data_IF_630854556097
#
_entry.id   IF_630854556097
#
_cell.length_a   1.000
_cell.length_b   1.000
_cell.length_c   1.000
_cell.angle_alpha   90.00
_cell.angle_beta   90.00
_cell.angle_gamma   90.00
#
_symmetry.space_group_name_H-M   'P 1'
#
loop_
_entity.id
_entity.type
_entity.pdbx_description
1 polymer ?
#
# COMPACT_ATOMS: atom_id res chain seq x y z
N UNK A 1 12.96 -27.41 23.56
CA UNK A 1 13.41 -27.87 21.99
C UNK A 1 13.32 -26.72 20.93
N UNK A 2 14.18 -26.72 19.93
CA UNK A 2 14.17 -25.46 18.71
C UNK A 2 13.81 -26.32 17.89
N UNK A 3 13.01 -24.84 17.39
CA UNK A 3 12.22 -24.86 16.28
C UNK A 3 13.35 -24.92 14.61
N UNK A 4 13.27 -25.51 14.27
CA UNK A 4 14.55 -25.29 12.73
C UNK A 4 14.28 -24.47 12.14
N UNK A 5 15.60 -23.55 11.82
CA UNK A 5 15.59 -22.33 11.42
C UNK A 5 15.82 -22.57 9.63
N UNK A 6 14.78 -22.42 8.78
CA UNK A 6 14.73 -22.61 6.79
C UNK A 6 13.61 -21.44 6.70
N UNK A 7 14.63 -20.77 6.20
CA UNK A 7 14.21 -19.19 4.94
C UNK A 7 13.06 -19.84 3.92
N UNK A 8 13.30 -21.14 3.30
CA UNK A 8 12.88 -21.19 2.01
C UNK A 8 11.35 -21.87 2.41
N UNK A 9 10.55 -21.93 3.49
CA UNK A 9 9.63 -22.45 3.59
C UNK A 9 8.44 -21.84 2.99
N UNK A 10 7.56 -22.25 2.65
CA UNK A 10 6.43 -21.35 1.62
C UNK A 10 5.40 -21.53 2.67
N UNK A 11 5.08 -20.10 2.89
CA UNK A 11 3.72 -19.65 3.77
C UNK A 11 2.90 -19.46 2.41
N UNK A 12 1.32 -19.69 2.92
CA UNK A 12 0.58 -18.99 2.23
C UNK A 12 0.52 -17.30 2.65
N UNK A 13 0.06 -16.68 1.86
CA UNK A 13 0.21 -14.85 2.10
C UNK A 13 -1.21 -14.68 3.04
N UNK A 14 -0.13 -14.76 4.40
CA UNK A 14 -0.61 -14.31 5.67
C UNK A 14 -2.06 -12.98 5.83
N UNK A 15 -3.07 -12.76 6.32
CA UNK A 15 -3.06 -11.36 6.15
C UNK A 15 -2.12 -10.53 6.94
N UNK A 16 -1.53 -9.36 6.58
CA UNK A 16 -0.58 -8.45 6.89
C UNK A 16 -0.93 -7.87 8.15
N UNK A 17 -2.32 -7.74 8.45
CA UNK A 17 -2.52 -6.97 9.45
C UNK A 17 -2.42 -8.10 10.89
N UNK A 18 -1.66 -9.33 11.10
CA UNK A 18 -1.44 -9.92 12.05
C UNK A 18 0.12 -9.79 12.62
N UNK A 19 1.45 -9.38 11.57
CA UNK A 19 2.21 -8.97 11.38
C UNK A 19 2.45 -7.75 12.10
N UNK A 20 1.03 -6.51 12.39
CA UNK A 20 0.93 -5.10 12.65
C UNK A 20 0.68 -5.11 14.02
N UNK A 21 1.14 -4.92 15.54
CA UNK A 21 0.80 -4.54 16.39
C UNK A 21 -0.35 -3.61 16.26
N UNK A 22 -1.86 -4.44 17.29
CA UNK A 22 -2.76 -3.33 17.63
C UNK A 22 -2.51 -1.59 17.83
N UNK A 23 -1.32 -1.59 18.45
CA UNK A 23 -1.37 -0.22 19.40
C UNK A 23 -0.61 0.65 17.76
N UNK A 24 -0.13 -0.13 16.99
CA UNK A 24 0.45 0.58 16.09
C UNK A 24 0.02 1.79 15.47
N UNK A 25 0.68 2.97 15.00
CA UNK A 25 0.25 4.43 14.78
C UNK A 25 -0.50 4.44 13.11
N UNK A 26 0.11 3.30 12.54
CA UNK A 26 -0.40 2.73 11.26
C UNK A 26 -2.54 2.70 11.16
N UNK A 27 -2.53 1.92 12.13
CA UNK A 27 -4.05 1.81 12.46
C UNK A 27 -4.84 3.11 13.17
N UNK A 28 -3.92 3.85 13.46
CA UNK A 28 -4.62 5.42 14.31
C UNK A 28 -5.16 5.86 13.21
N UNK A 29 -3.80 5.88 12.04
CA UNK A 29 -3.55 6.82 10.83
C UNK A 29 -4.91 6.25 9.70
N UNK A 30 -5.20 4.85 9.54
CA UNK A 30 -6.22 4.44 9.12
C UNK A 30 -7.88 4.56 9.46
N UNK A 31 -7.71 4.68 10.61
CA UNK A 31 -9.16 4.68 10.91
C UNK A 31 -9.78 6.12 10.86
N UNK A 32 -8.87 7.22 11.21
CA UNK A 32 -8.59 8.81 10.89
C UNK A 32 -9.04 8.54 9.68
N UNK A 33 -8.50 8.76 8.84
CA UNK A 33 -8.83 9.18 7.31
C UNK A 33 -9.66 8.01 6.58
N UNK A 34 -10.27 6.75 7.43
CA UNK A 34 -11.87 6.70 7.09
C UNK A 34 -12.59 6.96 7.61
N UNK A 35 -12.57 7.81 8.80
CA UNK A 35 -13.70 9.22 8.92
C UNK A 35 -13.58 9.95 8.34
N UNK A 36 -13.03 10.20 7.19
CA UNK A 36 -12.92 11.51 6.12
C UNK A 36 -14.18 11.15 5.46
N UNK A 37 -15.02 11.92 5.18
CA UNK A 37 -16.03 11.85 3.72
C UNK A 37 -15.00 11.80 2.94
N UNK A 38 -15.66 10.95 1.83
CA UNK A 38 -15.49 10.37 0.41
C UNK A 38 -15.64 11.18 -0.62
N UNK A 39 -16.37 12.48 -0.43
CA UNK A 39 -16.95 13.16 -1.30
C UNK A 39 -15.88 14.49 -1.19
N UNK A 40 -14.70 14.13 -0.42
CA UNK A 40 -13.49 15.53 -0.36
C UNK A 40 -12.51 14.63 -1.15
N UNK A 41 -12.11 13.73 -1.74
CA UNK A 41 -11.47 12.88 -2.45
C UNK A 41 -11.97 13.07 -3.96
N UNK A 42 -13.33 12.58 -4.20
CA UNK A 42 -14.18 12.84 -5.09
C UNK A 42 -13.56 13.71 -5.99
N UNK A 43 -14.36 15.10 -4.97
CA UNK A 43 -13.96 16.49 -5.27
C UNK A 43 -12.59 17.05 -6.08
N UNK A 44 -12.02 16.34 -5.13
CA UNK A 44 -10.29 16.67 -5.22
C UNK A 44 -9.67 15.97 -6.99
N UNK A 45 -10.55 14.92 -7.22
CA UNK A 45 -10.36 13.84 -8.14
C UNK A 45 -11.46 13.33 -8.89
N UNK A 46 -11.85 14.47 -10.14
CA UNK A 46 -13.36 13.98 -10.39
C UNK A 46 -13.26 13.04 -11.26
N UNK A 47 -12.50 11.90 -11.30
CA UNK A 47 -12.18 11.00 -12.77
C UNK A 47 -11.54 11.19 -13.80
N UNK A 48 -10.52 11.16 -14.33
CA UNK A 48 -9.87 11.33 -16.24
C UNK A 48 -8.74 10.42 -16.11
N UNK A 49 -8.78 9.64 -17.23
CA UNK A 49 -7.39 9.24 -17.20
C UNK A 49 -7.49 7.75 -16.72
N UNK A 50 -5.88 7.28 -16.93
CA UNK A 50 -5.75 5.62 -16.60
C UNK A 50 -5.88 5.22 -15.41
N UNK A 51 -6.31 4.64 -14.87
CA UNK A 51 -5.66 3.32 -13.78
C UNK A 51 -5.03 4.10 -13.12
N UNK A 52 -5.83 4.65 -12.19
CA UNK A 52 -4.83 5.42 -11.14
C UNK A 52 -5.38 4.93 -9.68
N UNK A 53 -3.97 5.26 -8.87
CA UNK A 53 -4.49 4.68 -7.62
C UNK A 53 -5.62 5.24 -6.70
N UNK A 54 -6.18 4.99 -6.01
CA UNK A 54 -7.38 5.65 -5.10
C UNK A 54 -6.86 6.72 -4.20
N UNK A 55 -7.05 7.86 -4.30
CA UNK A 55 -7.08 9.17 -3.47
C UNK A 55 -6.72 8.41 -1.92
N UNK A 56 -7.73 8.07 -1.25
CA UNK A 56 -8.04 7.80 -0.37
C UNK A 56 -6.60 7.36 0.49
N UNK A 57 -6.00 6.17 -0.55
CA UNK A 57 -5.28 5.28 -0.31
C UNK A 57 -4.10 6.12 -0.44
N UNK A 58 -3.74 7.22 -1.44
CA UNK A 58 -2.45 7.89 -1.36
C UNK A 58 -2.13 8.68 0.07
N UNK A 59 -3.92 9.28 0.54
CA UNK A 59 -3.61 10.39 1.58
C UNK A 59 -2.92 9.47 2.65
N UNK A 60 -3.43 8.05 3.08
CA UNK A 60 -3.09 7.15 4.01
C UNK A 60 -1.34 7.23 4.22
N UNK A 61 -0.67 6.71 3.02
CA UNK A 61 0.98 6.20 2.86
C UNK A 61 1.42 7.73 2.64
N UNK A 62 0.79 8.84 2.24
CA UNK A 62 1.57 10.30 2.76
C UNK A 62 1.44 10.50 3.90
N UNK A 63 0.23 10.88 4.94
CA UNK A 63 0.24 11.09 6.34
C UNK A 63 1.47 10.16 6.98
N UNK A 64 1.06 8.61 6.89
CA UNK A 64 2.28 7.84 7.55
C UNK A 64 3.55 8.09 7.33
N UNK A 65 4.20 7.95 6.04
CA UNK A 65 5.27 8.70 5.27
C UNK A 65 5.73 9.91 6.30
N UNK A 66 5.06 10.96 6.56
CA UNK A 66 4.82 12.07 6.77
C UNK A 66 5.19 11.87 8.24
N UNK A 67 5.00 10.97 9.08
CA UNK A 67 5.11 10.37 10.63
C UNK A 67 6.69 9.91 10.82
N UNK A 68 6.47 9.21 9.66
CA UNK A 68 8.40 8.09 9.87
C UNK A 68 9.31 9.47 8.98
N UNK A 69 8.97 10.43 8.63
CA UNK A 69 10.36 11.60 8.19
C UNK A 69 10.99 11.15 6.43
N UNK A 70 9.22 10.17 5.78
CA UNK A 70 10.06 9.99 4.15
C UNK A 70 9.28 11.31 3.41
N UNK A 71 10.18 12.02 2.92
CA UNK A 71 9.83 13.05 1.89
C UNK A 71 9.72 12.94 0.86
N UNK A 72 10.67 11.91 0.49
CA UNK A 72 10.81 11.90 -1.32
C UNK A 72 9.25 10.56 -1.96
N UNK A 73 9.08 10.95 -2.60
CA UNK A 73 7.96 10.36 -3.50
C UNK A 73 8.95 8.69 -4.00
N UNK A 74 10.53 8.90 -3.92
CA UNK A 74 10.89 7.35 -4.38
C UNK A 74 11.31 6.33 -3.59
N UNK A 75 11.73 7.14 -2.24
CA UNK A 75 11.61 6.62 -1.16
C UNK A 75 10.25 6.66 -0.23
N UNK A 76 8.79 7.17 -0.54
CA UNK A 76 7.87 6.27 -0.31
C UNK A 76 7.47 4.97 -1.06
N UNK A 77 7.81 4.92 -2.40
CA UNK A 77 7.42 4.03 -2.99
C UNK A 77 8.12 3.03 -3.08
N UNK A 78 9.63 2.82 -2.25
CA UNK A 78 10.34 1.86 -1.73
C UNK A 78 10.12 1.58 -1.02
N UNK A 79 9.57 2.10 0.34
CA UNK A 79 8.72 1.65 1.78
C UNK A 79 7.23 1.19 1.70
N UNK A 80 6.85 1.42 0.75
CA UNK A 80 5.57 1.04 0.16
C UNK A 80 6.06 -0.77 -0.02
N UNK A 81 6.90 -0.95 -0.99
CA UNK A 81 7.33 -2.29 -0.97
C UNK A 81 8.07 -3.12 -0.20
N UNK A 82 8.72 -2.54 0.76
CA UNK A 82 9.86 -3.34 1.85
C UNK A 82 9.23 -3.17 2.82
N UNK A 83 8.46 -2.24 3.54
CA UNK A 83 7.93 -1.94 4.68
C UNK A 83 6.26 -2.54 5.17
N UNK A 84 5.78 -3.50 5.95
CA UNK A 84 5.06 -4.15 6.12
C UNK A 84 3.60 -3.48 6.70
N UNK A 85 3.93 -1.93 7.23
CA UNK A 85 2.62 -0.89 7.51
C UNK A 85 1.70 -0.10 6.12
N UNK A 86 3.13 0.06 5.49
CA UNK A 86 2.91 0.52 4.15
C UNK A 86 2.04 -0.33 3.21
N UNK A 87 2.72 -1.61 3.19
CA UNK A 87 2.08 -2.66 2.29
C UNK A 87 0.79 -2.97 2.65
N UNK A 88 0.35 -2.78 4.22
CA UNK A 88 -0.75 -2.76 4.35
C UNK A 88 -2.05 -1.77 4.27
N UNK A 89 -1.68 -0.53 4.39
CA UNK A 89 -1.88 0.34 4.42
C UNK A 89 -2.29 0.88 2.27
N UNK A 90 -1.39 0.06 1.51
CA UNK A 90 -1.85 0.31 0.27
C UNK A 90 -3.07 -0.93 -0.07
N UNK A 91 -3.24 -1.77 0.89
CA UNK A 91 -4.30 -3.10 0.60
C UNK A 91 -4.12 -3.97 -0.22
N UNK A 92 -2.61 -4.00 -0.62
CA UNK A 92 -1.79 -4.90 -1.40
C UNK A 92 -2.46 -4.48 -3.35
N UNK A 93 -3.03 -3.25 -3.05
CA UNK A 93 -3.11 -2.66 -4.18
C UNK A 93 -1.61 -2.51 -5.53
N UNK A 94 -1.25 -3.51 -5.96
CA UNK A 94 -0.12 -3.33 -6.74
C UNK A 94 -1.11 -3.23 -7.96
N UNK A 95 -0.96 -2.25 -9.03
CA UNK A 95 -1.03 -1.93 -10.05
C UNK A 95 -0.02 -2.98 -10.94
N UNK A 96 -0.16 -4.07 -11.14
CA UNK A 96 0.77 -4.83 -12.16
C UNK A 96 0.32 -3.97 -12.91
N UNK A 97 1.38 -3.64 -13.76
CA UNK A 97 2.04 -2.86 -14.60
C UNK A 97 2.04 -4.60 -15.04
N UNK A 98 0.79 -4.57 -16.46
CA UNK A 98 1.22 -5.81 -17.35
C UNK A 98 2.15 -5.36 -18.26
N UNK A 99 3.07 -5.97 -18.04
CA UNK A 99 4.79 -5.58 -19.30
C UNK A 99 3.57 -5.28 -20.22
N UNK A 100 4.37 -4.35 -20.96
CA UNK A 100 3.54 -3.72 -22.22
C UNK A 100 4.01 -4.29 -23.38
N UNK A 101 4.18 -5.70 -23.32
CA UNK A 101 5.21 -7.26 -24.16
C UNK A 101 3.82 -7.65 -24.96
N UNK A 102 2.79 -7.68 -24.31
CA UNK A 102 1.67 -8.66 -25.13
C UNK A 102 0.88 -8.15 -26.27
N UNK A 103 1.00 -7.09 -27.15
CA UNK A 103 0.51 -6.38 -28.11
C UNK A 103 1.11 -5.84 -29.35
N UNK A 104 2.34 -6.83 -29.84
CA UNK A 104 2.87 -6.91 -30.64
C UNK A 104 2.96 -8.58 -31.45
N UNK A 105 2.74 -9.41 -31.13
CA UNK A 105 2.08 -10.36 -32.06
C UNK A 105 1.47 -10.77 -32.71
N UNK A 106 0.12 -10.22 -32.77
CA UNK A 106 -1.26 -10.22 -33.77
C UNK A 106 -1.49 -9.12 -34.65
N UNK A 107 -0.36 -9.27 -36.09
CA UNK A 107 -0.35 -8.77 -37.06
C UNK A 107 -0.27 -9.04 -37.85
#
# INVERSE_FOLDING_TARGET
MYIQYTMDQLFLPMDLEEDIPENHLVRVINTAVNRLDDSIFDAAYPGGGRDSYHPKMLTKIIIYAYTQRIYSSRQMAKAVRENIPFMWLAGRQRRTSAPLTASVLSG
#
